data_IF_493690637190
#
_entry.id   IF_493690637190
#
_cell.length_a   1.000
_cell.length_b   1.000
_cell.length_c   1.000
_cell.angle_alpha   90.00
_cell.angle_beta   90.00
_cell.angle_gamma   90.00
#
_symmetry.space_group_name_H-M   'P 1'
#
loop_
_entity.id
_entity.type
_entity.pdbx_description
1 polymer ?
#
# COMPACT_ATOMS: atom_id res chain seq x y z
N UNK A 1 -1.10 -3.82 -12.19
CA UNK A 1 -1.83 -3.41 -11.50
C UNK A 1 -3.07 -4.08 -10.31
N UNK A 2 -3.54 -5.82 -11.19
CA UNK A 2 -4.09 -6.71 -10.96
C UNK A 2 -3.73 -7.32 -9.88
N UNK A 3 -2.11 -7.36 -10.24
CA UNK A 3 -1.89 -8.04 -8.80
C UNK A 3 -1.17 -7.73 -7.72
N UNK A 4 -1.70 -6.36 -7.66
CA UNK A 4 -1.90 -5.37 -6.41
C UNK A 4 -3.12 -5.30 -5.64
N UNK A 5 -4.21 -5.14 -6.99
CA UNK A 5 -5.36 -5.62 -6.26
C UNK A 5 -6.11 -7.25 -5.46
N UNK A 6 -5.15 -7.99 -6.08
CA UNK A 6 -5.46 -9.67 -5.46
C UNK A 6 -4.52 -9.56 -4.33
N UNK A 7 -3.16 -8.58 -3.88
CA UNK A 7 -2.67 -9.55 -2.99
C UNK A 7 -3.37 -8.52 -1.86
N UNK A 8 -3.70 -7.54 -1.84
CA UNK A 8 -4.41 -6.20 -1.04
C UNK A 8 -5.52 -5.94 -1.73
N UNK A 9 -6.91 -7.23 -0.98
CA UNK A 9 -8.31 -6.88 -1.36
C UNK A 9 -9.13 -5.64 -1.03
N UNK A 10 -8.84 -5.24 0.09
CA UNK A 10 -9.37 -3.86 0.25
C UNK A 10 -9.33 -3.31 -1.41
N UNK A 11 -8.64 -2.87 -1.88
CA UNK A 11 -8.50 -2.13 -3.14
C UNK A 11 -9.47 -2.52 -3.94
N UNK A 12 -10.01 -3.91 -4.36
CA UNK A 12 -11.04 -4.10 -4.73
C UNK A 12 -12.26 -3.69 -4.57
N UNK A 13 -12.59 -3.28 -3.17
CA UNK A 13 -13.83 -2.89 -2.50
C UNK A 13 -13.58 -1.38 -2.99
N UNK A 14 -12.75 -0.53 -3.07
CA UNK A 14 -12.82 0.65 -3.49
C UNK A 14 -13.29 1.10 -5.30
N UNK A 15 -13.42 0.15 -6.13
CA UNK A 15 -14.38 0.10 -7.44
C UNK A 15 -15.47 0.14 -7.35
N UNK A 16 -16.13 -0.10 -6.03
CA UNK A 16 -17.61 0.31 -6.25
C UNK A 16 -17.86 1.34 -6.03
N UNK A 17 -16.98 2.03 -5.45
CA UNK A 17 -17.73 3.96 -5.35
C UNK A 17 -16.68 4.97 -5.85
N UNK A 18 -15.48 4.50 -6.40
CA UNK A 18 -15.12 5.04 -7.86
C UNK A 18 -15.15 4.23 -9.09
N UNK A 19 -15.38 6.01 -9.58
CA UNK A 19 -15.76 6.02 -10.95
C UNK A 19 -14.78 5.68 -11.64
N UNK A 20 -14.97 6.03 -13.18
CA UNK A 20 -13.99 6.57 -14.26
C UNK A 20 -13.19 7.24 -13.97
N UNK A 21 -11.57 7.72 -14.11
CA UNK A 21 -11.35 8.80 -13.67
C UNK A 21 -11.30 9.69 -14.82
N UNK A 22 -11.19 11.00 -14.98
CA UNK A 22 -11.00 11.82 -16.01
C UNK A 22 -9.51 12.24 -15.91
N UNK A 23 -8.99 13.08 -17.23
CA UNK A 23 -7.64 12.95 -17.47
C UNK A 23 -6.96 14.11 -16.26
N UNK A 24 -7.63 14.75 -15.46
CA UNK A 24 -7.37 15.60 -14.02
C UNK A 24 -7.33 14.59 -13.02
N UNK A 25 -7.97 13.89 -13.40
CA UNK A 25 -8.12 13.15 -11.53
C UNK A 25 -6.95 12.18 -10.90
N UNK A 26 -7.23 11.84 -9.44
CA UNK A 26 -6.54 10.77 -9.31
C UNK A 26 -6.73 10.17 -7.97
N UNK A 27 -6.81 8.79 -7.79
CA UNK A 27 -7.24 8.27 -6.67
C UNK A 27 -6.21 8.09 -5.84
N UNK A 28 -6.32 8.31 -4.42
CA UNK A 28 -5.55 8.40 -3.71
C UNK A 28 -5.92 7.23 -2.46
N UNK A 29 -5.48 5.72 -2.38
CA UNK A 29 -5.79 5.09 -1.19
C UNK A 29 -4.89 4.70 -0.09
N UNK A 30 -5.44 5.19 0.95
CA UNK A 30 -4.31 4.77 2.25
C UNK A 30 -5.05 3.84 3.21
N UNK A 31 -4.20 3.19 3.63
CA UNK A 31 -4.32 1.94 4.82
C UNK A 31 -4.45 0.93 4.22
N UNK A 32 -4.03 0.33 2.66
CA UNK A 32 -4.61 -1.13 2.60
C UNK A 32 -3.51 -2.05 2.42
N UNK A 33 -4.21 -3.06 3.59
CA UNK A 33 -3.35 -4.22 3.88
C UNK A 33 -3.33 -5.11 3.33
N UNK A 34 -1.67 -5.82 2.64
CA UNK A 34 -0.95 -7.04 2.25
C UNK A 34 -1.78 -8.70 3.06
N UNK A 35 -2.28 -9.12 2.33
CA UNK A 35 -2.49 -10.14 2.89
C UNK A 35 -2.49 -11.80 2.21
N UNK A 36 -1.41 -11.38 0.84
CA UNK A 36 -0.95 -12.49 -0.08
C UNK A 36 0.76 -12.34 -0.49
N UNK A 37 1.72 -13.34 -0.44
CA UNK A 37 2.57 -13.44 -0.88
C UNK A 37 2.56 -14.04 -2.42
N UNK A 38 3.23 -13.58 -3.11
CA UNK A 38 3.06 -14.13 -4.77
C UNK A 38 4.75 -13.93 -5.31
N UNK A 39 4.69 -14.95 -6.56
CA UNK A 39 5.98 -15.17 -7.13
C UNK A 39 5.31 -14.88 -8.93
N UNK A 40 6.35 -14.52 -9.19
CA UNK A 40 6.11 -15.00 -10.57
C UNK A 40 5.34 -13.55 -11.46
N UNK A 41 4.89 -13.03 -13.13
CA UNK A 41 4.32 -11.87 -13.25
C UNK A 41 3.43 -12.47 -14.70
N UNK A 42 2.24 -12.15 -14.76
CA UNK A 42 1.68 -12.61 -16.32
C UNK A 42 0.67 -13.90 -16.32
N UNK A 43 1.74 -14.72 -17.26
CA UNK A 43 1.20 -16.39 -17.12
C UNK A 43 2.12 -16.98 -16.37
N UNK A 44 3.21 -16.22 -15.73
CA UNK A 44 4.00 -17.17 -14.43
C UNK A 44 3.58 -17.04 -12.85
N UNK A 45 1.96 -15.68 -12.76
CA UNK A 45 1.56 -15.59 -11.68
C UNK A 45 1.44 -16.71 -10.91
N UNK A 46 1.81 -16.58 -9.64
CA UNK A 46 1.48 -17.64 -8.46
C UNK A 46 1.58 -17.13 -7.01
N UNK A 47 0.66 -17.92 -6.28
CA UNK A 47 0.02 -17.10 -4.80
C UNK A 47 1.58 -18.03 -4.07
N UNK A 48 2.24 -17.09 -3.47
CA UNK A 48 3.66 -17.92 -2.60
C UNK A 48 2.75 -18.24 -1.04
N UNK A 49 1.58 -17.93 -0.55
CA UNK A 49 0.84 -18.00 1.04
C UNK A 49 1.17 -16.55 1.53
N UNK A 50 0.38 -17.00 3.03
CA UNK A 50 0.21 -15.18 3.66
C UNK A 50 1.07 -15.14 3.40
N UNK A 51 0.68 -13.53 3.63
CA UNK A 51 1.64 -12.60 3.93
C UNK A 51 1.63 -12.44 5.58
N UNK A 52 2.74 -12.53 6.30
CA UNK A 52 2.91 -11.93 7.50
C UNK A 52 3.53 -11.09 7.76
N UNK A 53 2.79 -9.67 8.10
CA UNK A 53 3.54 -8.60 8.33
C UNK A 53 4.38 -8.55 9.94
N UNK A 54 5.85 -8.45 9.70
CA UNK A 54 6.48 -8.32 10.62
C UNK A 54 7.11 -7.27 11.59
N UNK A 55 6.23 -6.10 11.36
CA UNK A 55 6.39 -4.58 12.40
C UNK A 55 5.73 -4.42 13.30
N UNK A 56 5.88 -4.71 14.52
CA UNK A 56 5.62 -5.11 16.12
C UNK A 56 4.39 -4.42 15.99
N UNK A 57 3.48 -5.43 16.94
CA UNK A 57 2.34 -5.05 17.15
C UNK A 57 1.46 -4.10 17.11
N UNK A 58 1.39 -3.39 16.05
CA UNK A 58 -0.16 -2.57 15.87
C UNK A 58 -1.33 -3.29 16.62
N UNK A 59 -2.19 -2.77 17.52
CA UNK A 59 -2.85 -3.16 18.20
C UNK A 59 -4.43 -3.71 17.49
N UNK A 60 -4.13 -2.94 16.75
CA UNK A 60 -6.02 -3.62 15.65
C UNK A 60 -6.27 -4.70 14.72
N UNK A 61 -5.21 -5.86 15.20
CA UNK A 61 -5.83 -7.02 14.50
C UNK A 61 -6.70 -7.76 14.68
N UNK A 62 -7.80 -6.95 14.55
CA UNK A 62 -9.32 -7.62 14.78
C UNK A 62 -9.42 -8.36 13.27
N UNK A 63 -9.53 -9.69 13.55
CA UNK A 63 -9.89 -10.31 14.85
C UNK A 63 -8.75 -11.83 14.79
N UNK A 64 -8.46 -12.39 15.86
CA UNK A 64 -8.22 -13.69 16.45
C UNK A 64 -9.80 -14.37 16.56
N UNK A 65 -10.12 -14.70 16.28
CA UNK A 65 -10.87 -15.78 16.57
C UNK A 65 -10.63 -17.35 17.16
N UNK A 66 -9.58 -16.57 18.50
CA UNK A 66 -9.85 -17.74 19.28
C UNK A 66 -10.61 -17.31 20.76
N UNK A 67 -11.07 -18.31 21.76
CA UNK A 67 -12.08 -17.71 22.41
C UNK A 67 -11.27 -17.25 23.81
N UNK A 68 -12.08 -15.94 24.45
CA UNK A 68 -11.24 -15.55 25.20
C UNK A 68 -11.07 -16.51 26.45
N UNK A 69 -10.08 -17.16 27.16
CA UNK A 69 -9.34 -16.95 28.06
C UNK A 69 -9.17 -15.57 28.84
N UNK A 70 -9.87 -15.73 30.28
CA UNK A 70 -9.70 -14.66 30.92
C UNK A 70 -8.66 -13.97 31.22
N UNK A 71 -8.50 -12.65 30.92
CA UNK A 71 -7.28 -12.13 31.18
C UNK A 71 -7.20 -11.00 32.65
N UNK A 72 -6.39 -10.84 33.50
CA UNK A 72 -6.60 -10.40 34.54
C UNK A 72 -6.39 -8.96 34.56
N UNK A 73 -6.70 -8.05 35.31
CA UNK A 73 -6.81 -6.45 35.38
C UNK A 73 -5.45 -5.83 34.48
N UNK A 74 -5.52 -5.26 33.46
CA UNK A 74 -4.44 -4.38 32.53
C UNK A 74 -5.89 -3.22 32.83
N UNK A 75 -5.11 -1.93 33.32
CA UNK A 75 -6.43 -0.59 33.19
C UNK A 75 -6.43 -0.15 31.85
N UNK A 76 -7.55 0.62 31.70
CA UNK A 76 -7.98 1.02 30.64
C UNK A 76 -6.93 2.71 29.72
N UNK A 77 -6.59 3.33 31.16
CA UNK A 77 -5.87 4.13 31.02
C UNK A 77 -4.93 4.19 30.19
N UNK A 78 -3.59 2.94 30.08
CA UNK A 78 -2.48 2.78 28.78
C UNK A 78 -3.01 2.14 27.30
N UNK A 79 -4.32 2.13 27.27
CA UNK A 79 -4.45 1.85 25.67
C UNK A 79 -5.40 3.14 25.05
N UNK A 80 -5.03 4.09 26.16
CA UNK A 80 -6.13 5.13 25.42
C UNK A 80 -4.91 6.43 24.85
N UNK A 81 -3.93 6.58 25.51
CA UNK A 81 -2.77 7.38 25.32
C UNK A 81 -2.21 6.74 24.21
N UNK A 82 -1.88 5.45 23.99
CA UNK A 82 -1.27 4.91 23.13
C UNK A 82 -2.00 5.05 21.47
N UNK A 83 -3.52 5.26 21.92
CA UNK A 83 -4.27 5.54 20.80
C UNK A 83 -4.38 6.69 20.06
N UNK A 84 -3.74 7.61 20.82
CA UNK A 84 -3.52 9.38 20.10
C UNK A 84 -1.99 9.11 19.70
N UNK A 85 -1.19 8.53 19.64
CA UNK A 85 -0.07 8.82 18.72
C UNK A 85 0.25 8.37 17.26
N UNK A 86 -0.77 7.56 17.41
CA UNK A 86 -0.15 6.86 16.24
C UNK A 86 -1.28 7.43 14.94
N UNK A 87 -1.76 8.70 14.79
CA UNK A 87 -2.39 9.53 14.65
C UNK A 87 -1.45 10.99 14.46
N UNK A 88 -1.07 10.91 13.11
CA UNK A 88 -0.35 12.05 12.69
C UNK A 88 1.52 11.88 13.29
N UNK A 89 2.37 11.16 12.98
CA UNK A 89 3.48 11.52 12.82
C UNK A 89 3.74 11.53 11.37
N UNK A 90 3.23 13.45 10.69
CA UNK A 90 3.42 13.68 9.57
C UNK A 90 4.85 14.46 9.51
N UNK A 91 6.12 13.50 9.63
CA UNK A 91 7.17 14.11 9.08
C UNK A 91 8.19 13.14 9.28
N UNK A 92 8.01 12.38 8.09
CA UNK A 92 9.08 12.48 7.11
C UNK A 92 8.92 12.63 5.88
N UNK A 93 9.77 12.64 4.94
CA UNK A 93 9.88 13.43 3.70
C UNK A 93 9.05 11.93 3.06
N UNK A 94 7.81 11.46 2.64
CA UNK A 94 7.49 10.52 2.01
C UNK A 94 8.04 11.11 0.29
N UNK A 95 9.10 9.59 0.19
CA UNK A 95 9.20 9.49 -0.82
C UNK A 95 8.06 8.72 -2.37
N UNK A 96 8.44 9.08 -3.27
CA UNK A 96 7.54 8.67 -4.58
C UNK A 96 8.19 7.24 -4.65
N UNK A 97 7.72 6.01 -4.77
CA UNK A 97 8.01 5.02 -5.40
C UNK A 97 7.36 4.69 -6.57
N UNK A 98 7.84 4.35 -7.77
CA UNK A 98 7.03 4.30 -8.52
C UNK A 98 8.06 3.75 -10.38
N UNK A 99 7.76 3.11 -10.59
CA UNK A 99 8.49 2.28 -12.10
C UNK A 99 8.17 2.85 -13.37
N UNK A 100 8.28 1.97 -14.03
CA UNK A 100 7.93 1.37 -15.79
C UNK A 100 6.49 1.69 -15.89
N UNK A 101 5.54 2.86 -15.51
CA UNK A 101 4.44 3.33 -15.41
C UNK A 101 3.83 3.49 -17.30
N UNK A 102 3.21 2.83 -17.91
CA UNK A 102 2.87 3.07 -18.91
C UNK A 102 3.69 2.35 -20.14
N UNK A 103 4.51 1.38 -19.67
CA UNK A 103 5.47 1.35 -20.72
C UNK A 103 5.15 -0.45 -20.92
N UNK A 104 4.23 -0.73 -20.05
CA UNK A 104 4.13 -2.82 -20.10
C UNK A 104 3.04 -2.41 -21.49
N UNK A 105 1.47 -3.00 -21.25
CA UNK A 105 0.22 -2.93 -21.95
C UNK A 105 0.17 -2.06 -23.01
N UNK A 106 0.72 -0.68 -22.52
CA UNK A 106 0.49 0.57 -22.73
C UNK A 106 1.20 0.93 -24.16
N UNK A 107 2.55 0.12 -24.11
CA UNK A 107 3.61 0.61 -24.80
C UNK A 107 4.45 1.95 -24.73
N UNK A 108 4.25 2.26 -23.79
CA UNK A 108 4.88 3.88 -23.60
C UNK A 108 6.19 3.65 -23.28
N UNK A 109 7.59 4.58 -23.88
CA UNK A 109 8.73 4.32 -23.80
C UNK A 109 9.42 4.90 -22.23
N UNK A 110 9.85 4.17 -21.89
CA UNK A 110 10.08 3.95 -20.80
C UNK A 110 11.20 5.28 -20.64
N UNK A 111 12.22 5.42 -21.18
CA UNK A 111 13.23 6.74 -20.94
C UNK A 111 12.37 8.01 -20.92
N UNK A 112 11.25 8.22 -21.75
CA UNK A 112 10.06 9.07 -21.95
C UNK A 112 8.95 9.21 -20.56
N UNK A 113 8.68 8.02 -20.24
CA UNK A 113 8.45 7.93 -18.77
C UNK A 113 9.22 8.26 -17.25
N UNK A 114 10.43 7.78 -17.32
CA UNK A 114 10.90 8.44 -16.31
C UNK A 114 10.98 9.98 -16.29
N UNK A 115 11.31 10.58 -17.51
CA UNK A 115 11.65 11.88 -17.36
C UNK A 115 10.32 12.63 -16.87
N UNK A 116 8.82 12.22 -17.47
CA UNK A 116 7.87 12.68 -17.08
C UNK A 116 7.75 12.67 -15.52
N UNK A 117 7.90 11.19 -15.03
CA UNK A 117 7.85 11.35 -13.85
C UNK A 117 8.38 11.75 -12.88
N UNK A 118 10.13 11.92 -12.84
CA UNK A 118 11.11 12.99 -12.59
C UNK A 118 10.58 14.24 -13.08
N UNK A 119 9.95 15.01 -13.69
CA UNK A 119 9.71 16.47 -13.94
C UNK A 119 8.45 16.30 -12.90
N UNK A 120 7.37 15.52 -13.04
CA UNK A 120 6.30 15.84 -12.42
C UNK A 120 6.28 15.91 -10.58
N UNK A 121 7.58 15.24 -10.17
CA UNK A 121 7.90 14.78 -8.53
C UNK A 121 9.03 16.33 -8.13
N UNK A 122 9.31 16.74 -8.76
CA UNK A 122 10.45 17.73 -9.07
C UNK A 122 9.61 19.17 -8.83
N UNK A 123 8.24 19.31 -9.86
CA UNK A 123 7.73 20.54 -9.05
C UNK A 123 7.03 20.04 -8.06
N UNK A 124 5.98 19.09 -7.54
CA UNK A 124 5.76 18.61 -5.95
C UNK A 124 6.59 18.78 -4.71
N UNK A 125 8.61 18.94 -4.87
CA UNK A 125 8.60 19.04 -3.40
C UNK A 125 8.72 17.61 -2.67
N UNK A 126 8.76 16.12 -3.78
CA UNK A 126 8.87 15.03 -2.99
C UNK A 126 10.32 14.50 -3.48
N UNK A 127 11.10 13.91 -2.40
CA UNK A 127 12.03 13.13 -2.77
C UNK A 127 12.42 11.79 -3.26
N UNK A 128 12.70 11.77 -4.88
CA UNK A 128 12.66 10.47 -5.67
C UNK A 128 13.27 9.26 -4.55
N UNK A 129 12.46 8.24 -3.86
CA UNK A 129 13.30 6.91 -3.68
C UNK A 129 13.49 5.60 -4.53
N UNK A 130 14.51 5.83 -5.60
CA UNK A 130 14.23 5.00 -6.67
C UNK A 130 14.10 3.58 -6.26
N UNK A 131 12.87 3.31 -6.10
CA UNK A 131 13.17 1.25 -5.95
C UNK A 131 12.46 0.92 -7.37
N UNK A 132 13.58 0.03 -8.06
CA UNK A 132 13.52 -0.22 -9.45
C UNK A 132 12.63 -1.96 -8.98
N UNK A 133 11.52 -1.99 -8.45
CA UNK A 133 10.56 -2.81 -8.90
C UNK A 133 10.39 -3.82 -9.75
N UNK A 134 11.54 -4.43 -10.29
CA UNK A 134 11.41 -5.40 -11.32
C UNK A 134 10.15 -6.30 -10.53
N UNK A 135 8.89 -6.25 -11.62
CA UNK A 135 8.22 -7.76 -10.86
C UNK A 135 8.31 -8.55 -12.71
#
# INVERSE_FOLDING_TARGET
EEIRFVINPELIAGMIFLPCMDANEAIEIVGAERFASYTGYGPSFQYAGDYTYNKGLNIFRRRKTRRPDPLPSATLSQAVESSQRSCIDHEENIGVATGNWGCGVFGGDCELKIMLQWLAVSQNIAMLQFGIVYA
#
